data_IF_611621807571
#
_entry.id   IF_611621807571
#
_cell.length_a   1.000
_cell.length_b   1.000
_cell.length_c   1.000
_cell.angle_alpha   90.00
_cell.angle_beta   90.00
_cell.angle_gamma   90.00
#
_symmetry.space_group_name_H-M   'P 1'
#
loop_
_entity.id
_entity.type
_entity.pdbx_description
1 polymer ?
2 non-polymer ?
3 water ?
#
# COMPACT_ATOMS: atom_id res chain seq x y z
N UNK A 1 7.75 -24.08 0.92
CA UNK A 1 7.90 -22.67 1.39
C UNK A 1 9.04 -21.95 0.68
N UNK A 2 8.84 -20.65 0.47
CA UNK A 2 9.84 -19.81 -0.14
C UNK A 2 10.84 -19.29 0.91
N UNK A 3 12.12 -19.21 0.53
CA UNK A 3 13.13 -18.64 1.42
C UNK A 3 13.07 -17.11 1.41
N UNK A 4 13.78 -16.50 2.35
CA UNK A 4 14.00 -15.07 2.30
C UNK A 4 14.70 -14.65 1.00
N UNK A 5 14.49 -13.40 0.63
CA UNK A 5 14.96 -12.83 -0.64
C UNK A 5 16.25 -12.05 -0.40
N UNK A 6 17.21 -12.20 -1.31
CA UNK A 6 18.40 -11.38 -1.31
C UNK A 6 17.98 -9.91 -1.43
N UNK A 7 18.51 -9.06 -0.56
CA UNK A 7 18.16 -7.66 -0.57
C UNK A 7 16.91 -7.33 0.22
N UNK A 8 16.17 -8.35 0.66
CA UNK A 8 14.90 -8.14 1.32
C UNK A 8 15.01 -7.68 2.77
N UNK A 9 16.23 -7.56 3.31
CA UNK A 9 16.38 -6.99 4.67
C UNK A 9 16.34 -5.47 4.65
N UNK A 10 16.26 -4.91 3.46
CA UNK A 10 15.95 -3.52 3.24
C UNK A 10 14.44 -3.44 3.12
N UNK A 11 13.84 -2.59 3.93
CA UNK A 11 12.39 -2.50 3.93
C UNK A 11 11.89 -1.69 2.73
N UNK A 12 11.02 -2.32 1.94
CA UNK A 12 10.31 -1.70 0.82
C UNK A 12 8.85 -2.08 0.94
N UNK A 13 8.00 -1.08 1.19
CA UNK A 13 6.58 -1.33 1.40
C UNK A 13 5.81 -0.28 0.62
N UNK A 14 4.77 -0.73 -0.07
CA UNK A 14 4.00 0.12 -1.00
C UNK A 14 2.52 -0.04 -0.77
N UNK A 15 1.79 1.03 -1.01
CA UNK A 15 0.33 1.01 -1.03
C UNK A 15 -0.06 1.07 -2.50
N UNK A 16 -0.78 0.07 -3.00
CA UNK A 16 -1.05 -0.05 -4.45
C UNK A 16 -2.55 -0.08 -4.67
N UNK A 17 -3.01 0.66 -5.68
CA UNK A 17 -4.39 0.59 -6.09
C UNK A 17 -4.45 0.02 -7.50
N UNK A 18 -5.32 -0.96 -7.69
CA UNK A 18 -5.37 -1.72 -8.93
C UNK A 18 -6.83 -1.90 -9.36
N UNK A 19 -7.13 -1.73 -10.67
CA UNK A 19 -8.49 -2.06 -11.07
C UNK A 19 -8.74 -3.58 -11.00
N UNK A 20 -9.96 -3.96 -10.66
CA UNK A 20 -10.34 -5.37 -10.71
C UNK A 20 -10.33 -5.83 -12.17
N UNK A 21 -10.74 -4.95 -13.08
CA UNK A 21 -10.85 -5.27 -14.51
C UNK A 21 -10.36 -4.06 -15.28
N UNK A 22 -9.09 -4.07 -15.65
CA UNK A 22 -8.51 -2.92 -16.35
C UNK A 22 -9.08 -2.72 -17.73
N UNK A 23 -9.73 -3.74 -18.28
CA UNK A 23 -10.39 -3.61 -19.56
C UNK A 23 -11.76 -2.95 -19.54
N UNK A 24 -12.30 -2.68 -18.34
CA UNK A 24 -13.66 -2.14 -18.22
C UNK A 24 -13.60 -0.95 -17.26
N UNK A 25 -12.92 0.12 -17.66
CA UNK A 25 -12.72 1.23 -16.74
C UNK A 25 -13.98 1.93 -16.32
N UNK A 26 -15.08 1.83 -17.10
CA UNK A 26 -16.33 2.50 -16.69
C UNK A 26 -16.99 1.81 -15.53
N UNK A 27 -16.82 0.49 -15.42
CA UNK A 27 -17.57 -0.30 -14.45
C UNK A 27 -16.72 -0.87 -13.35
N UNK A 28 -15.41 -0.95 -13.55
CA UNK A 28 -14.61 -1.67 -12.61
C UNK A 28 -14.52 -1.03 -11.21
N UNK A 29 -14.58 -1.89 -10.19
CA UNK A 29 -14.11 -1.45 -8.89
C UNK A 29 -12.59 -1.54 -8.81
N UNK A 30 -12.06 -1.10 -7.69
CA UNK A 30 -10.65 -1.03 -7.44
C UNK A 30 -10.29 -1.82 -6.17
N UNK A 31 -9.04 -2.21 -6.10
CA UNK A 31 -8.47 -2.95 -4.97
C UNK A 31 -7.31 -2.16 -4.41
N UNK A 32 -7.25 -2.04 -3.08
CA UNK A 32 -6.11 -1.46 -2.38
C UNK A 32 -5.32 -2.58 -1.76
N UNK A 33 -4.01 -2.57 -1.95
CA UNK A 33 -3.12 -3.58 -1.38
C UNK A 33 -2.00 -2.93 -0.61
N UNK A 34 -1.57 -3.63 0.43
CA UNK A 34 -0.27 -3.36 1.04
C UNK A 34 0.70 -4.38 0.47
N UNK A 35 1.76 -3.89 -0.18
CA UNK A 35 2.74 -4.74 -0.83
C UNK A 35 4.01 -4.72 0.00
N UNK A 36 4.37 -5.87 0.55
CA UNK A 36 5.51 -5.97 1.45
C UNK A 36 6.67 -6.67 0.74
N UNK A 37 7.47 -5.86 0.07
CA UNK A 37 8.62 -6.33 -0.67
C UNK A 37 9.83 -6.36 0.27
N UNK A 38 9.73 -7.25 1.24
CA UNK A 38 10.74 -7.36 2.28
C UNK A 38 10.65 -8.68 3.02
N UNK A 39 11.73 -8.97 3.74
CA UNK A 39 11.86 -10.20 4.52
C UNK A 39 11.26 -10.07 5.92
N UNK A 40 10.60 -8.94 6.21
CA UNK A 40 9.98 -8.69 7.53
C UNK A 40 8.51 -9.00 7.54
N UNK A 41 8.00 -9.42 8.71
CA UNK A 41 6.58 -9.37 8.99
C UNK A 41 6.24 -7.90 9.31
N UNK A 42 5.03 -7.48 8.97
CA UNK A 42 4.54 -6.13 9.29
C UNK A 42 3.28 -6.27 10.13
N UNK A 43 3.10 -5.39 11.12
CA UNK A 43 1.78 -5.08 11.61
C UNK A 43 1.48 -3.73 11.03
N UNK A 44 0.25 -3.52 10.56
CA UNK A 44 -0.09 -2.27 9.91
C UNK A 44 -1.51 -1.85 10.27
N UNK A 45 -1.76 -0.55 10.03
CA UNK A 45 -3.09 0.00 9.93
C UNK A 45 -3.15 0.85 8.67
N UNK A 46 -4.35 0.90 8.09
CA UNK A 46 -4.67 1.73 6.92
C UNK A 46 -5.89 2.56 7.29
N UNK A 47 -5.72 3.87 7.30
CA UNK A 47 -6.70 4.81 7.84
C UNK A 47 -7.05 5.86 6.83
N UNK A 48 -8.26 6.42 6.95
CA UNK A 48 -8.65 7.57 6.13
C UNK A 48 -9.18 8.71 7.01
N UNK A 49 -8.82 9.94 6.63
CA UNK A 49 -9.17 11.13 7.40
C UNK A 49 -10.62 11.51 7.13
N UNK A 50 -11.30 11.98 8.17
CA UNK A 50 -12.60 12.54 8.01
C UNK A 50 -12.66 13.62 9.04
N UNK A 51 -12.46 14.85 8.59
CA UNK A 51 -12.44 15.99 9.48
C UNK A 51 -11.15 16.01 10.26
N UNK A 52 -11.27 16.12 11.58
CA UNK A 52 -10.12 16.12 12.46
C UNK A 52 -9.81 14.69 12.93
N UNK A 53 -10.59 13.71 12.47
CA UNK A 53 -10.43 12.36 12.96
C UNK A 53 -10.07 11.43 11.82
N UNK A 54 -9.88 10.17 12.16
CA UNK A 54 -9.49 9.13 11.21
C UNK A 54 -10.29 7.85 11.44
N UNK A 55 -10.62 7.19 10.35
CA UNK A 55 -11.31 5.92 10.37
C UNK A 55 -10.40 4.82 9.93
N UNK A 56 -10.43 3.73 10.66
CA UNK A 56 -9.59 2.60 10.32
C UNK A 56 -10.29 1.78 9.27
N UNK A 57 -9.59 1.59 8.15
CA UNK A 57 -10.14 0.81 7.05
C UNK A 57 -9.66 -0.62 7.03
N UNK A 58 -8.48 -0.87 7.56
CA UNK A 58 -7.92 -2.24 7.57
C UNK A 58 -6.75 -2.25 8.54
N UNK A 59 -6.52 -3.38 9.19
CA UNK A 59 -5.36 -3.54 10.07
C UNK A 59 -5.04 -5.01 10.21
N UNK A 60 -3.79 -5.32 10.53
CA UNK A 60 -3.42 -6.70 10.79
C UNK A 60 -1.96 -6.97 10.52
N UNK A 61 -1.69 -8.21 10.15
CA UNK A 61 -0.36 -8.72 9.86
C UNK A 61 -0.17 -8.94 8.35
N UNK A 62 1.01 -8.58 7.86
CA UNK A 62 1.45 -8.97 6.53
C UNK A 62 2.72 -9.81 6.68
N UNK A 63 2.70 -10.98 6.07
CA UNK A 63 3.87 -11.86 6.05
C UNK A 63 4.97 -11.35 5.11
N UNK A 64 6.20 -11.85 5.27
CA UNK A 64 7.27 -11.43 4.36
C UNK A 64 6.96 -11.70 2.88
N UNK A 65 7.40 -10.81 2.01
CA UNK A 65 7.41 -11.08 0.54
C UNK A 65 6.05 -11.48 0.01
N UNK A 66 5.05 -10.74 0.46
CA UNK A 66 3.70 -10.94 0.00
C UNK A 66 2.92 -9.64 -0.04
N UNK A 67 1.68 -9.75 -0.50
CA UNK A 67 0.79 -8.60 -0.53
C UNK A 67 -0.52 -8.99 0.13
N UNK A 68 -1.22 -7.99 0.62
CA UNK A 68 -2.47 -8.19 1.31
C UNK A 68 -3.50 -7.22 0.73
N UNK A 69 -4.65 -7.77 0.36
CA UNK A 69 -5.78 -6.96 -0.06
C UNK A 69 -6.36 -6.25 1.16
N UNK A 70 -6.33 -4.92 1.10
CA UNK A 70 -6.85 -4.07 2.19
C UNK A 70 -8.36 -3.83 2.03
N UNK A 71 -8.81 -3.62 0.79
CA UNK A 71 -10.15 -3.14 0.54
C UNK A 71 -10.48 -3.28 -0.93
N UNK A 72 -11.72 -3.61 -1.22
CA UNK A 72 -12.28 -3.51 -2.57
C UNK A 72 -13.31 -2.40 -2.51
N UNK A 73 -13.27 -1.47 -3.48
CA UNK A 73 -14.15 -0.34 -3.42
C UNK A 73 -14.56 0.15 -4.80
N UNK A 74 -15.73 0.76 -4.87
CA UNK A 74 -16.14 1.49 -6.08
C UNK A 74 -15.70 2.96 -6.03
N UNK A 75 -15.77 3.63 -7.19
CA UNK A 75 -15.28 5.02 -7.27
C UNK A 75 -16.01 6.02 -6.36
N UNK A 76 -17.23 5.70 -5.93
CA UNK A 76 -17.93 6.55 -4.94
C UNK A 76 -17.13 6.67 -3.63
N UNK A 77 -16.33 5.68 -3.33
CA UNK A 77 -15.53 5.66 -2.10
C UNK A 77 -14.33 6.64 -2.19
N UNK A 78 -13.99 7.09 -3.40
CA UNK A 78 -12.87 8.02 -3.56
C UNK A 78 -13.05 9.29 -2.74
N UNK A 79 -14.30 9.69 -2.53
CA UNK A 79 -14.62 10.85 -1.72
C UNK A 79 -14.18 10.69 -0.26
N UNK A 80 -14.00 9.44 0.17
CA UNK A 80 -13.49 9.16 1.53
C UNK A 80 -11.97 9.10 1.62
N UNK A 81 -11.29 9.14 0.49
CA UNK A 81 -9.86 8.81 0.37
C UNK A 81 -9.00 10.03 -0.02
N UNK A 82 -9.53 11.23 0.20
CA UNK A 82 -8.78 12.45 -0.05
C UNK A 82 -7.42 12.39 0.67
N UNK A 83 -7.42 11.90 1.91
CA UNK A 83 -6.22 11.76 2.72
C UNK A 83 -6.31 10.41 3.42
N UNK A 84 -5.28 9.60 3.24
CA UNK A 84 -5.19 8.30 3.88
C UNK A 84 -3.84 8.20 4.60
N UNK A 85 -3.68 7.17 5.40
CA UNK A 85 -2.42 6.94 6.08
C UNK A 85 -2.18 5.45 6.20
N UNK A 86 -0.89 5.09 6.21
CA UNK A 86 -0.46 3.76 6.60
C UNK A 86 0.50 3.90 7.76
N UNK A 87 0.26 3.14 8.83
CA UNK A 87 1.23 3.05 9.95
C UNK A 87 1.66 1.59 10.04
N UNK A 88 2.92 1.38 10.35
CA UNK A 88 3.38 0.00 10.50
C UNK A 88 4.62 -0.11 11.34
N UNK A 89 4.84 -1.32 11.82
CA UNK A 89 6.09 -1.76 12.41
C UNK A 89 6.50 -3.06 11.73
N UNK A 90 7.80 -3.31 11.69
CA UNK A 90 8.38 -4.45 10.96
C UNK A 90 9.23 -5.27 11.89
N UNK A 91 9.19 -6.57 11.76
CA UNK A 91 9.97 -7.46 12.63
C UNK A 91 10.21 -8.81 11.97
N UNK A 92 11.14 -9.58 12.53
CA UNK A 92 11.29 -10.97 12.19
C UNK A 92 10.98 -11.78 13.45
N UNK A 93 10.69 -13.05 13.27
CA UNK A 93 10.28 -13.88 14.38
C UNK A 93 11.16 -15.10 14.37
N UNK A 94 12.08 -15.15 15.32
CA UNK A 94 12.98 -16.30 15.48
C UNK A 94 14.27 -16.19 14.73
N UNK A 95 14.54 -15.02 14.16
CA UNK A 95 15.78 -14.73 13.45
C UNK A 95 16.23 -13.36 13.94
N UNK A 96 17.54 -13.17 14.18
CA UNK A 96 17.99 -11.83 14.51
C UNK A 96 17.75 -10.92 13.33
N UNK A 97 17.56 -9.64 13.61
CA UNK A 97 17.26 -8.65 12.60
C UNK A 97 17.74 -7.28 13.01
N UNK A 98 17.98 -6.42 12.01
CA UNK A 98 18.14 -5.01 12.26
C UNK A 98 16.82 -4.44 12.78
N UNK A 99 16.92 -3.45 13.65
CA UNK A 99 15.75 -2.69 14.08
C UNK A 99 15.37 -1.75 12.94
N UNK A 100 14.07 -1.70 12.66
CA UNK A 100 13.52 -0.88 11.62
C UNK A 100 12.74 0.26 12.24
N UNK A 101 12.56 1.36 11.51
CA UNK A 101 11.76 2.48 12.00
C UNK A 101 10.30 2.06 12.22
N UNK A 102 9.66 2.70 13.19
CA UNK A 102 8.21 2.63 13.28
C UNK A 102 7.72 3.73 12.36
N UNK A 103 6.77 3.38 11.50
CA UNK A 103 6.44 4.21 10.33
C UNK A 103 5.01 4.75 10.36
N UNK A 104 4.87 6.04 10.08
CA UNK A 104 3.57 6.58 9.79
C UNK A 104 3.70 7.47 8.57
N UNK A 105 2.90 7.20 7.54
CA UNK A 105 2.92 7.97 6.29
C UNK A 105 1.50 8.40 5.93
N UNK A 106 1.30 9.72 5.83
CA UNK A 106 0.04 10.29 5.38
C UNK A 106 0.17 10.68 3.90
N UNK A 107 -0.88 10.37 3.15
CA UNK A 107 -0.88 10.57 1.69
C UNK A 107 -2.15 11.25 1.23
N UNK A 108 -2.00 12.19 0.28
CA UNK A 108 -3.18 12.69 -0.43
C UNK A 108 -3.29 11.89 -1.71
N UNK A 109 -4.34 11.10 -1.85
CA UNK A 109 -4.50 10.23 -3.01
C UNK A 109 -4.93 11.03 -4.25
N UNK A 110 -4.33 10.65 -5.38
CA UNK A 110 -4.58 11.28 -6.68
C UNK A 110 -5.82 10.66 -7.26
N UNK A 111 -6.97 11.08 -6.75
CA UNK A 111 -8.23 10.44 -7.12
C UNK A 111 -8.56 10.67 -8.60
N UNK A 112 -8.06 11.75 -9.22
CA UNK A 112 -8.34 11.96 -10.65
C UNK A 112 -7.84 10.78 -11.52
N UNK A 113 -6.78 10.13 -11.07
CA UNK A 113 -6.13 9.08 -11.86
C UNK A 113 -6.98 7.84 -12.00
N UNK A 114 -7.95 7.65 -11.09
CA UNK A 114 -8.77 6.45 -11.12
C UNK A 114 -9.71 6.39 -12.31
N UNK A 115 -9.83 7.50 -13.04
CA UNK A 115 -10.62 7.58 -14.27
C UNK A 115 -9.74 7.46 -15.52
N UNK A 116 -8.42 7.34 -15.33
CA UNK A 116 -7.45 7.44 -16.42
C UNK A 116 -6.39 6.34 -16.32
N UNK A 117 -6.68 5.21 -16.94
CA UNK A 117 -5.83 4.04 -16.79
C UNK A 117 -4.38 4.30 -17.20
N UNK A 118 -4.16 5.17 -18.17
CA UNK A 118 -2.79 5.40 -18.67
C UNK A 118 -1.93 6.12 -17.61
N UNK A 119 -2.54 6.65 -16.55
CA UNK A 119 -1.77 7.30 -15.47
C UNK A 119 -1.29 6.30 -14.43
N UNK A 120 -1.86 5.11 -14.46
CA UNK A 120 -1.35 4.00 -13.64
C UNK A 120 -0.10 3.49 -14.30
N UNK A 121 0.72 2.73 -13.59
CA UNK A 121 2.00 2.30 -14.15
C UNK A 121 2.21 0.80 -14.10
N UNK A 122 3.02 0.31 -15.03
CA UNK A 122 3.40 -1.08 -15.03
C UNK A 122 4.23 -1.34 -13.76
N UNK A 123 4.02 -2.50 -13.19
CA UNK A 123 4.79 -2.89 -12.02
C UNK A 123 5.02 -4.38 -12.02
N UNK A 124 6.00 -4.80 -11.25
CA UNK A 124 6.29 -6.23 -11.10
C UNK A 124 5.23 -6.94 -10.24
N UNK A 125 4.39 -6.16 -9.57
CA UNK A 125 3.49 -6.70 -8.54
C UNK A 125 2.13 -7.13 -9.08
N UNK A 126 1.75 -6.66 -10.27
CA UNK A 126 0.44 -6.97 -10.84
C UNK A 126 0.57 -7.06 -12.34
N UNK A 127 -0.36 -7.76 -12.98
CA UNK A 127 -0.39 -7.76 -14.43
C UNK A 127 -1.02 -6.44 -14.95
N UNK A 128 -2.10 -5.99 -14.31
CA UNK A 128 -2.75 -4.68 -14.58
C UNK A 128 -1.78 -3.56 -14.20
N UNK A 129 -1.94 -2.39 -14.84
CA UNK A 129 -1.32 -1.18 -14.29
C UNK A 129 -1.79 -0.91 -12.88
N UNK A 130 -0.93 -0.27 -12.09
CA UNK A 130 -1.26 0.03 -10.70
C UNK A 130 -0.83 1.45 -10.34
N UNK A 131 -1.52 2.04 -9.38
CA UNK A 131 -1.16 3.32 -8.80
C UNK A 131 -0.46 2.99 -7.50
N UNK A 132 0.84 3.26 -7.47
CA UNK A 132 1.67 2.82 -6.37
C UNK A 132 2.26 4.00 -5.60
N UNK A 133 2.01 4.00 -4.29
CA UNK A 133 2.55 4.99 -3.36
C UNK A 133 3.57 4.32 -2.45
N UNK A 134 4.74 4.93 -2.31
CA UNK A 134 5.75 4.45 -1.38
C UNK A 134 5.31 4.69 0.04
N UNK A 135 5.43 3.67 0.89
CA UNK A 135 5.32 3.84 2.34
C UNK A 135 6.73 3.81 2.98
N UNK A 136 7.50 2.79 2.62
CA UNK A 136 8.92 2.75 2.93
C UNK A 136 9.64 2.40 1.66
N UNK A 137 10.64 3.20 1.32
CA UNK A 137 11.43 2.94 0.11
C UNK A 137 12.88 2.89 0.54
N UNK A 138 13.51 1.74 0.31
CA UNK A 138 14.93 1.57 0.64
C UNK A 138 15.21 2.00 2.08
N UNK A 139 14.37 1.48 2.99
CA UNK A 139 14.45 1.73 4.44
C UNK A 139 14.02 3.13 4.89
N UNK A 140 13.67 4.02 3.96
CA UNK A 140 13.30 5.40 4.29
C UNK A 140 11.79 5.56 4.22
N UNK A 141 11.15 5.84 5.36
CA UNK A 141 9.73 6.18 5.33
C UNK A 141 9.43 7.35 4.42
N UNK A 142 8.36 7.26 3.67
CA UNK A 142 8.02 8.29 2.68
C UNK A 142 7.25 9.47 3.28
N UNK A 143 7.69 9.96 4.43
CA UNK A 143 7.09 11.14 5.08
C UNK A 143 7.01 12.40 4.20
N UNK A 144 5.84 13.05 4.22
CA UNK A 144 5.61 14.34 3.56
C UNK A 144 5.93 14.29 2.06
N UNK A 145 5.86 13.09 1.48
CA UNK A 145 6.17 12.92 0.07
C UNK A 145 4.93 13.18 -0.78
N UNK A 146 3.79 12.63 -0.35
CA UNK A 146 2.56 12.74 -1.13
C UNK A 146 1.49 13.61 -0.45
N UNK A 147 1.88 14.78 0.05
CA UNK A 147 0.96 15.71 0.74
C UNK A 147 1.17 17.14 0.23
X LIG B 1 3.19 -5.89 -14.43
#
# INVERSE_FOLDING_TARGET
>A
RQPEVRGGDTLNVFLAYVPEDAKAMMTTPFEAYLVNDSNYYLYYTYLSAEGKAWNNRSHGLVEPNTKLLLEEFTKDVLNEMERVAVQLIAFKDGKPAAIKPAVSVELRIDTVKFYKLHTFSASDFFEEPALIYDIVKDDVPAKQVYV
>B hetero
1 MG MG
#
